data_IF_031271723037
#
_entry.id   IF_031271723037
#
_cell.length_a   1.000
_cell.length_b   1.000
_cell.length_c   1.000
_cell.angle_alpha   90.00
_cell.angle_beta   90.00
_cell.angle_gamma   90.00
#
_symmetry.space_group_name_H-M   'P 1'
#
loop_
_entity.id
_entity.type
_entity.pdbx_description
1 polymer ?
#
# COMPACT_ATOMS: atom_id res chain seq x y z
N UNK A 1 -5.87 -2.69 -1.99
CA UNK A 1 -6.65 -4.10 -2.96
C UNK A 1 -5.30 -4.80 -3.82
N UNK A 2 -4.99 -5.83 -3.60
CA UNK A 2 -3.64 -6.04 -4.35
C UNK A 2 -3.69 -5.95 -5.89
N UNK A 3 -5.35 -5.36 -5.88
CA UNK A 3 -5.37 -4.90 -7.97
C UNK A 3 -5.26 -3.82 -8.37
N UNK A 4 -4.92 -3.15 -7.14
CA UNK A 4 -4.88 -1.35 -7.71
C UNK A 4 -3.33 -1.14 -8.36
N UNK A 5 -2.94 -0.84 -9.18
CA UNK A 5 -1.67 -0.42 -9.90
C UNK A 5 -1.26 0.66 -8.72
N UNK A 6 -0.04 0.05 -8.68
CA UNK A 6 0.79 0.94 -7.90
C UNK A 6 1.83 2.27 -8.84
N UNK A 7 1.63 2.02 -9.98
CA UNK A 7 2.01 3.23 -10.66
C UNK A 7 1.37 3.21 -12.45
N UNK A 8 0.55 4.34 -12.84
CA UNK A 8 0.16 4.46 -14.10
C UNK A 8 1.32 5.55 -15.25
N UNK A 9 1.53 4.67 -15.98
CA UNK A 9 2.69 5.34 -17.06
C UNK A 9 1.91 5.92 -18.08
N UNK A 10 2.61 7.13 -18.94
CA UNK A 10 1.72 7.39 -20.82
C UNK A 10 3.20 7.72 -21.20
N UNK A 11 2.86 6.86 -22.09
CA UNK A 11 3.71 7.20 -23.37
C UNK A 11 3.21 8.47 -24.45
N UNK A 12 4.27 9.54 -24.41
CA UNK A 12 3.48 10.77 -25.38
C UNK A 12 4.74 10.90 -26.57
N UNK A 13 4.03 11.89 -27.57
CA UNK A 13 5.04 12.27 -28.47
C UNK A 13 5.86 13.41 -28.20
N UNK A 14 6.90 13.41 -28.33
CA UNK A 14 7.69 14.58 -28.08
C UNK A 14 7.26 15.67 -29.19
N UNK A 15 7.28 17.45 -29.30
CA UNK A 15 7.61 17.74 -30.30
C UNK A 15 8.37 17.69 -31.82
N UNK A 16 9.32 17.09 -31.36
CA UNK A 16 10.02 16.88 -32.50
C UNK A 16 9.82 15.42 -33.20
N UNK A 17 8.68 14.58 -32.68
CA UNK A 17 8.80 13.37 -32.95
C UNK A 17 7.66 13.09 -34.69
N UNK A 18 8.81 12.57 -35.69
CA UNK A 18 8.25 11.99 -36.60
C UNK A 18 7.25 10.53 -37.15
N UNK A 19 6.89 9.91 -35.66
CA UNK A 19 5.98 8.72 -35.77
C UNK A 19 4.80 9.34 -36.26
N UNK A 20 4.11 8.41 -36.72
CA UNK A 20 2.94 8.61 -37.24
C UNK A 20 1.56 8.21 -35.57
N UNK A 21 0.96 7.65 -36.45
CA UNK A 21 -0.46 7.69 -35.43
C UNK A 21 0.53 6.93 -34.03
N UNK A 22 -0.62 7.21 -33.07
CA UNK A 22 -0.06 6.41 -32.11
C UNK A 22 -0.38 4.72 -31.69
N UNK A 23 -1.71 4.66 -32.33
CA UNK A 23 -2.14 3.76 -32.38
C UNK A 23 -1.87 2.01 -32.95
N UNK A 24 -0.26 3.20 -34.12
CA UNK A 24 0.46 1.88 -34.38
C UNK A 24 1.68 1.78 -33.88
N UNK A 25 1.70 1.99 -32.41
CA UNK A 25 3.03 1.71 -31.55
C UNK A 25 2.85 0.20 -30.71
N UNK A 26 1.74 -0.13 -30.87
CA UNK A 26 1.18 -1.72 -30.27
C UNK A 26 2.54 -2.79 -29.75
N UNK A 27 3.51 -2.97 -31.24
CA UNK A 27 4.41 -3.52 -31.07
C UNK A 27 5.62 -3.35 -30.09
N UNK A 28 5.96 -1.84 -30.40
CA UNK A 28 6.87 -1.11 -29.84
C UNK A 28 6.47 -1.12 -28.37
N UNK A 29 5.42 -0.83 -28.09
CA UNK A 29 4.99 -0.90 -26.69
C UNK A 29 5.25 -2.13 -26.10
N UNK A 30 5.16 -3.36 -26.70
CA UNK A 30 5.23 -4.86 -26.08
C UNK A 30 6.57 -4.77 -26.01
N UNK A 31 7.14 -4.83 -27.57
CA UNK A 31 8.81 -5.46 -26.91
C UNK A 31 10.05 -4.48 -26.79
N UNK A 32 9.75 -3.61 -26.45
CA UNK A 32 10.41 -2.30 -25.75
C UNK A 32 9.87 -1.95 -24.93
N UNK A 33 8.90 -1.78 -24.35
CA UNK A 33 9.02 -1.37 -22.97
C UNK A 33 8.16 -2.21 -21.99
N UNK A 34 6.99 -2.79 -22.28
CA UNK A 34 6.65 -3.80 -21.69
C UNK A 34 7.62 -5.06 -20.81
N UNK A 35 8.04 -5.28 -21.90
CA UNK A 35 9.50 -6.57 -22.04
C UNK A 35 10.21 -6.30 -20.17
N UNK A 36 10.62 -4.84 -21.13
CA UNK A 36 11.75 -4.31 -20.03
C UNK A 36 11.38 -4.04 -19.14
N UNK A 37 10.33 -3.40 -18.56
CA UNK A 37 9.29 -3.29 -17.52
C UNK A 37 9.04 -4.52 -16.31
N UNK A 38 8.64 -5.69 -17.31
CA UNK A 38 8.23 -6.75 -16.57
C UNK A 38 9.42 -7.47 -16.11
N UNK A 39 10.48 -7.30 -16.35
CA UNK A 39 11.88 -7.46 -15.65
C UNK A 39 11.83 -7.12 -14.39
N UNK A 40 11.72 -6.14 -13.98
CA UNK A 40 12.00 -5.32 -12.08
C UNK A 40 11.04 -6.34 -11.33
N UNK A 41 11.80 -6.59 -10.20
CA UNK A 41 12.01 -7.23 -9.17
C UNK A 41 10.30 -6.67 -8.61
N UNK A 42 9.08 -7.30 -8.16
CA UNK A 42 8.41 -7.11 -7.25
C UNK A 42 7.14 -6.23 -8.65
N UNK A 43 7.46 -6.49 -9.65
CA UNK A 43 6.47 -6.24 -11.17
C UNK A 43 5.52 -7.10 -11.24
N UNK A 44 4.06 -7.85 -11.16
CA UNK A 44 3.40 -8.74 -11.64
C UNK A 44 2.99 -8.75 -13.02
N UNK A 45 2.35 -7.78 -13.58
CA UNK A 45 1.88 -7.69 -14.63
C UNK A 45 2.12 -6.01 -15.11
N UNK A 46 1.75 -6.04 -16.28
CA UNK A 46 1.71 -4.70 -16.74
C UNK A 46 1.13 -4.45 -18.04
N UNK A 47 -0.55 -3.75 -17.88
CA UNK A 47 -1.77 -3.58 -18.87
C UNK A 47 -1.48 -2.32 -19.82
N UNK A 48 -1.41 -2.45 -21.00
CA UNK A 48 -2.05 -1.35 -21.62
C UNK A 48 -3.00 -1.15 -22.20
N UNK A 49 -2.90 0.25 -22.95
CA UNK A 49 -4.35 0.65 -23.67
C UNK A 49 -4.21 1.97 -24.51
N UNK A 50 -4.82 1.91 -25.34
CA UNK A 50 -4.38 3.31 -27.08
C UNK A 50 -3.21 2.83 -27.70
N UNK A 51 -2.84 1.74 -27.99
CA UNK A 51 -1.80 1.01 -28.73
C UNK A 51 -2.15 -0.08 -29.36
N UNK A 52 -2.52 -0.54 -30.68
CA UNK A 52 -2.94 -1.85 -31.29
C UNK A 52 -2.04 -2.61 -31.67
N UNK A 53 -1.76 -3.65 -31.84
CA UNK A 53 -0.68 -4.67 -32.17
C UNK A 53 -1.15 -4.72 -33.94
N UNK A 54 0.15 -5.27 -34.29
CA UNK A 54 -0.43 -5.52 -35.71
C UNK A 54 -0.81 -7.06 -35.89
N UNK A 55 -1.72 -6.84 -37.05
CA UNK A 55 -2.23 -8.32 -37.32
C UNK A 55 -2.56 -8.70 -39.01
N UNK A 56 -2.56 -9.79 -39.16
CA UNK A 56 -2.73 -10.03 -40.36
C UNK A 56 -4.39 -9.95 -41.27
N UNK A 57 -4.79 -9.19 -42.09
CA UNK A 57 -6.24 -8.57 -42.08
C UNK A 57 -6.07 -9.10 -43.39
N UNK A 58 -6.98 -10.15 -43.39
CA UNK A 58 -7.62 -11.25 -44.48
C UNK A 58 -9.00 -10.14 -44.98
N UNK A 59 -9.51 -9.47 -46.42
CA UNK A 59 -10.19 -8.92 -46.89
C UNK A 59 -10.92 -9.36 -47.75
N UNK A 60 -11.97 -10.27 -47.67
CA UNK A 60 -12.93 -11.33 -48.27
C UNK A 60 -13.58 -10.51 -49.37
N UNK A 61 -13.36 -11.25 -50.34
CA UNK A 61 -14.03 -10.61 -51.76
C UNK A 61 -15.65 -11.68 -51.75
N UNK A 62 -17.09 -11.14 -51.76
CA UNK A 62 -17.94 -12.54 -51.18
C UNK A 62 -18.08 -12.39 -53.20
N UNK A 63 -17.86 -11.62 -53.86
CA UNK A 63 -18.11 -12.20 -55.21
C UNK A 63 -16.89 -13.13 -56.03
N UNK A 64 -16.25 -13.36 -55.45
CA UNK A 64 -15.32 -13.93 -55.57
C UNK A 64 -15.25 -15.60 -55.02
N UNK A 65 -16.16 -15.54 -53.69
CA UNK A 65 -16.09 -16.51 -52.86
C UNK A 65 -17.74 -17.17 -53.66
N UNK A 66 -18.52 -16.69 -53.68
CA UNK A 66 -20.00 -17.03 -54.45
C UNK A 66 -19.29 -17.84 -56.07
N UNK A 67 -18.25 -17.37 -56.55
CA UNK A 67 -18.02 -17.46 -58.19
C UNK A 67 -17.58 -18.89 -57.60
N UNK A 68 -16.77 -19.49 -56.70
CA UNK A 68 -15.99 -20.77 -56.44
C UNK A 68 -17.35 -20.98 -55.32
N UNK A 69 -17.84 -20.81 -55.24
CA UNK A 69 -19.07 -21.82 -54.22
C UNK A 69 -18.75 -22.26 -53.18
N UNK A 70 -17.58 -20.82 -52.49
CA UNK A 70 -17.40 -21.46 -50.97
C UNK A 70 -18.24 -20.58 -50.06
N UNK A 71 -18.32 -20.98 -49.05
CA UNK A 71 -19.30 -20.63 -47.93
C UNK A 71 -18.45 -19.61 -46.92
N UNK A 72 -18.59 -18.48 -46.46
CA UNK A 72 -17.73 -18.23 -45.39
C UNK A 72 -17.57 -18.94 -44.33
N UNK A 73 -18.37 -19.74 -43.51
CA UNK A 73 -17.89 -20.58 -42.76
C UNK A 73 -16.98 -21.40 -42.88
N UNK A 74 -16.88 -22.34 -44.22
CA UNK A 74 -16.42 -23.06 -44.77
C UNK A 74 -14.96 -22.12 -44.76
N UNK A 75 -14.88 -21.03 -45.19
CA UNK A 75 -13.69 -20.53 -45.33
C UNK A 75 -13.07 -20.39 -44.25
N UNK A 76 -13.73 -19.73 -43.05
CA UNK A 76 -13.59 -19.72 -41.91
C UNK A 76 -13.09 -20.96 -40.75
N UNK A 77 -13.84 -22.09 -41.50
CA UNK A 77 -13.04 -23.41 -40.51
C UNK A 77 -12.06 -23.87 -41.61
N UNK A 78 -11.77 -23.42 -42.42
CA UNK A 78 -10.75 -24.02 -43.48
C UNK A 78 -9.30 -23.37 -42.63
N UNK A 79 -9.24 -21.20 -42.46
CA UNK A 79 -8.40 -21.02 -42.08
C UNK A 79 -8.44 -21.21 -40.11
N UNK A 80 -9.64 -22.05 -39.87
CA UNK A 80 -8.99 -22.29 -38.21
C UNK A 80 -8.62 -23.70 -38.50
N UNK A 81 -8.37 -24.59 -39.28
CA UNK A 81 -7.57 -25.61 -39.63
C UNK A 81 -6.43 -25.70 -40.52
N UNK A 82 -6.38 -24.13 -40.36
CA UNK A 82 -4.76 -24.48 -41.45
C UNK A 82 -3.63 -23.77 -40.28
N UNK A 83 -4.14 -23.05 -39.27
CA UNK A 83 -3.98 -22.29 -37.98
C UNK A 83 -3.48 -23.24 -37.14
N UNK A 84 -4.20 -24.39 -36.82
CA UNK A 84 -3.75 -25.19 -35.96
C UNK A 84 -2.28 -25.98 -35.61
N UNK A 85 -1.78 -25.89 -34.19
CA UNK A 85 -0.83 -26.45 -33.78
C UNK A 85 -1.35 -27.96 -33.43
N UNK A 86 -0.63 -28.50 -34.44
CA UNK A 86 -0.84 -30.26 -33.87
C UNK A 86 0.10 -30.76 -33.17
N UNK A 87 0.51 -31.45 -32.27
CA UNK A 87 1.28 -32.02 -31.38
C UNK A 87 1.32 -33.40 -32.26
N UNK A 88 2.22 -33.81 -32.99
CA UNK A 88 2.06 -35.45 -33.84
C UNK A 88 2.87 -36.35 -33.26
N UNK A 89 3.38 -36.27 -32.10
CA UNK A 89 3.20 -37.55 -30.81
C UNK A 89 5.10 -37.30 -30.51
N UNK A 90 5.62 -38.15 -29.88
CA UNK A 90 6.88 -38.26 -29.70
C UNK A 90 7.72 -38.79 -30.02
N UNK A 91 8.87 -38.67 -30.72
CA UNK A 91 9.72 -39.75 -31.14
C UNK A 91 11.09 -39.63 -29.94
N UNK A 92 11.09 -41.00 -29.18
CA UNK A 92 12.39 -41.79 -28.53
C UNK A 92 13.40 -42.32 -29.30
N UNK A 93 14.33 -41.27 -29.40
CA UNK A 93 15.45 -42.21 -29.49
C UNK A 93 16.84 -42.08 -28.55
N UNK A 94 17.08 -43.47 -27.98
CA UNK A 94 17.58 -44.01 -26.91
C UNK A 94 17.11 -43.52 -25.83
N UNK A 95 17.96 -41.91 -25.02
CA UNK A 95 17.68 -41.71 -23.70
C UNK A 95 16.86 -40.53 -24.01
N UNK A 96 16.51 -39.75 -25.12
CA UNK A 96 16.16 -38.47 -25.35
C UNK A 96 14.77 -38.89 -25.97
N UNK A 97 13.67 -37.80 -25.34
CA UNK A 97 12.71 -37.64 -26.00
C UNK A 97 12.02 -36.23 -26.88
N UNK A 98 11.95 -36.87 -28.17
CA UNK A 98 11.54 -35.07 -28.94
C UNK A 98 10.08 -34.87 -29.27
N UNK A 99 9.49 -33.63 -28.91
CA UNK A 99 8.48 -34.18 -29.36
C UNK A 99 7.84 -33.09 -30.53
N UNK A 100 7.70 -34.29 -31.33
CA UNK A 100 7.25 -33.64 -32.98
C UNK A 100 5.88 -32.70 -32.48
N UNK A 101 6.20 -31.28 -33.32
CA UNK A 101 5.21 -30.15 -33.33
C UNK A 101 5.14 -30.09 -34.52
N UNK A 102 3.78 -30.30 -35.49
CA UNK A 102 3.73 -29.89 -36.71
C UNK A 102 3.00 -28.12 -36.61
N UNK A 103 3.89 -27.74 -37.25
CA UNK A 103 3.11 -25.82 -36.89
C UNK A 103 2.87 -25.38 -38.66
N UNK A 104 1.52 -25.57 -38.90
CA UNK A 104 1.06 -24.54 -39.89
C UNK A 104 0.72 -23.10 -39.70
N UNK A 105 1.36 -22.39 -38.99
CA UNK A 105 1.08 -20.88 -39.08
C UNK A 105 1.44 -20.16 -40.00
N UNK A 106 0.65 -19.59 -40.87
CA UNK A 106 0.77 -18.34 -42.01
C UNK A 106 1.27 -17.26 -41.27
N UNK A 107 2.50 -16.60 -41.09
CA UNK A 107 2.67 -15.41 -40.17
C UNK A 107 2.72 -14.37 -41.15
N UNK A 108 3.05 -14.49 -42.76
CA UNK A 108 3.34 -13.38 -43.68
C UNK A 108 2.20 -13.81 -44.48
N UNK A 109 2.01 -12.31 -45.17
CA UNK A 109 0.76 -12.17 -46.46
C UNK A 109 0.39 -13.22 -47.36
N UNK A 110 2.34 -13.62 -47.83
CA UNK A 110 2.98 -14.63 -49.15
C UNK A 110 2.49 -16.43 -48.34
N UNK A 111 2.45 -16.69 -47.22
CA UNK A 111 2.36 -17.82 -46.69
C UNK A 111 0.83 -17.60 -46.41
N UNK A 112 0.05 -17.01 -46.18
CA UNK A 112 -1.18 -16.98 -45.87
C UNK A 112 -2.26 -16.92 -47.47
N UNK A 113 -1.56 -16.27 -48.41
CA UNK A 113 -2.17 -16.32 -49.77
C UNK A 113 -2.16 -18.32 -49.84
N UNK A 114 -1.23 -18.59 -49.53
CA UNK A 114 -1.18 -20.33 -49.95
C UNK A 114 -1.92 -21.18 -49.58
N UNK A 115 -2.83 -20.69 -48.47
CA UNK A 115 -3.68 -21.67 -47.48
C UNK A 115 -4.64 -21.87 -48.54
N UNK A 116 -4.55 -23.31 -49.07
CA UNK A 116 -5.79 -24.24 -49.50
C UNK A 116 -7.23 -24.18 -48.80
N UNK A 117 -7.79 -23.48 -49.54
CA UNK A 117 -9.93 -23.59 -49.10
C UNK A 117 -10.74 -24.10 -49.63
N UNK A 118 -10.52 -24.81 -50.76
CA UNK A 118 -11.13 -26.00 -51.22
C UNK A 118 -10.26 -26.72 -52.41
N UNK A 119 -10.64 -27.94 -52.04
CA UNK A 119 -10.28 -28.70 -53.24
C UNK A 119 -11.44 -29.15 -54.07
N UNK A 120 -11.31 -28.84 -55.01
CA UNK A 120 -12.75 -29.94 -56.17
C UNK A 120 -11.77 -31.00 -56.60
N UNK A 121 -12.19 -32.22 -56.53
CA UNK A 121 -11.68 -33.52 -56.91
C UNK A 121 -12.64 -34.03 -57.92
N UNK A 122 -13.44 -33.13 -58.72
CA UNK A 122 -14.15 -33.99 -59.84
C UNK A 122 -13.95 -34.21 -60.66
N UNK A 123 -12.79 -34.10 -61.22
CA UNK A 123 -11.79 -34.93 -62.65
C UNK A 123 -10.67 -35.53 -61.80
N UNK A 124 -10.37 -36.81 -61.95
CA UNK A 124 -9.15 -37.94 -61.63
C UNK A 124 -7.97 -37.75 -62.15
N UNK A 125 -7.79 -36.21 -62.98
CA UNK A 125 -6.47 -35.93 -63.66
C UNK A 125 -6.09 -34.41 -63.54
N UNK A 126 -7.04 -33.80 -62.73
CA UNK A 126 -6.38 -32.41 -61.85
C UNK A 126 -7.08 -31.63 -60.87
N UNK A 127 -6.55 -31.70 -59.95
CA UNK A 127 -7.32 -31.34 -58.76
C UNK A 127 -7.29 -29.92 -58.65
N UNK A 128 -8.32 -29.47 -59.05
CA UNK A 128 -8.06 -27.76 -58.92
C UNK A 128 -8.38 -27.02 -57.37
N UNK A 129 -7.13 -26.49 -57.21
CA UNK A 129 -7.53 -25.63 -55.44
C UNK A 129 -7.44 -24.49 -55.86
N UNK A 130 -8.67 -24.22 -54.45
CA UNK A 130 -8.46 -22.70 -54.55
C UNK A 130 -8.02 -22.56 -53.57
N UNK A 131 -7.14 -20.92 -53.32
CA UNK A 131 -6.26 -20.81 -52.78
C UNK A 131 -6.75 -19.37 -51.95
N UNK A 132 -6.37 -19.01 -51.30
CA UNK A 132 -7.06 -17.65 -49.91
C UNK A 132 -6.72 -16.62 -50.86
N UNK A 133 -5.51 -16.59 -51.57
CA UNK A 133 -5.30 -15.49 -52.22
C UNK A 133 -5.90 -15.17 -53.21
N UNK A 134 -6.64 -16.18 -53.93
CA UNK A 134 -8.19 -16.45 -54.98
C UNK A 134 -9.32 -15.67 -55.01
N UNK A 135 -9.59 -15.58 -53.59
CA UNK A 135 -10.96 -14.85 -52.96
C UNK A 135 -10.42 -13.64 -51.97
N UNK A 136 -9.39 -13.61 -51.75
CA UNK A 136 -8.99 -12.74 -50.49
C UNK A 136 -8.04 -11.70 -50.26
N UNK A 137 -7.84 -10.17 -50.56
CA UNK A 137 -6.83 -9.55 -49.96
C UNK A 137 -6.16 -9.47 -49.21
N UNK A 138 -4.64 -9.73 -48.86
CA UNK A 138 -4.29 -10.52 -47.75
C UNK A 138 -2.82 -9.10 -47.41
N UNK A 139 -3.02 -8.30 -46.38
CA UNK A 139 -1.95 -7.36 -45.96
C UNK A 139 -2.02 -7.06 -44.48
N UNK A 140 -0.73 -6.99 -43.92
CA UNK A 140 -0.06 -6.64 -42.98
C UNK A 140 -1.09 -5.05 -41.88
N UNK A 141 -1.55 -5.30 -40.71
CA UNK A 141 -3.00 -3.83 -40.56
C UNK A 141 -2.31 -4.02 -39.15
N UNK A 142 -3.51 -3.21 -38.09
CA UNK A 142 -3.18 -2.68 -37.06
C UNK A 142 -4.13 -2.78 -36.97
N UNK A 143 -4.81 -3.73 -35.54
CA UNK A 143 -6.10 -4.49 -34.86
C UNK A 143 -6.70 -3.06 -34.95
N UNK A 144 -8.24 -2.89 -35.39
CA UNK A 144 -8.77 -1.88 -34.86
C UNK A 144 -8.64 -0.91 -33.69
N UNK A 145 -8.30 -0.22 -33.09
CA UNK A 145 -8.38 0.62 -31.81
C UNK A 145 -9.39 0.35 -30.82
N UNK A 146 -9.50 -0.43 -29.86
CA UNK A 146 -10.70 -0.62 -29.00
C UNK A 146 -11.30 0.69 -28.07
N UNK A 147 -10.03 1.43 -27.71
CA UNK A 147 -9.79 2.77 -26.60
C UNK A 147 -9.14 3.75 -27.44
N UNK A 148 -9.26 4.78 -27.10
CA UNK A 148 -8.91 5.75 -27.74
C UNK A 148 -8.02 6.66 -25.98
N UNK A 149 -6.72 7.27 -25.84
CA UNK A 149 -6.18 7.80 -24.62
C UNK A 149 -5.72 8.92 -24.94
N UNK A 150 -6.21 10.34 -24.29
CA UNK A 150 -5.42 11.47 -24.41
C UNK A 150 -5.06 11.86 -23.44
N UNK A 151 -4.11 12.55 -23.12
CA UNK A 151 -3.38 13.74 -22.35
C UNK A 151 -2.92 14.92 -22.53
N UNK A 152 -3.96 15.56 -21.78
CA UNK A 152 -3.94 17.39 -22.41
C UNK A 152 -3.61 17.48 -23.97
N UNK A 153 -5.15 16.42 -24.25
CA UNK A 153 -5.67 16.80 -25.70
C UNK A 153 -4.93 16.18 -26.67
N UNK A 154 -3.66 15.39 -26.42
CA UNK A 154 -2.64 15.03 -26.94
C UNK A 154 -3.55 13.23 -27.36
N UNK A 155 -2.70 12.12 -28.48
CA UNK A 155 -3.20 10.66 -28.24
C UNK A 155 -2.02 10.25 -27.47
N UNK A 156 -1.97 9.52 -26.78
CA UNK A 156 -0.92 8.86 -25.74
C UNK A 156 -1.31 7.19 -25.48
N UNK A 157 -0.58 6.32 -25.18
CA UNK A 157 -0.72 5.37 -24.71
C UNK A 157 0.05 5.17 -23.41
N UNK A 158 -1.48 4.40 -22.65
CA UNK A 158 -1.50 4.24 -21.11
C UNK A 158 -1.01 3.06 -20.42
N UNK A 159 -0.18 3.09 -19.29
CA UNK A 159 -0.04 1.63 -18.74
C UNK A 159 -0.20 1.71 -17.61
N UNK A 160 -1.18 0.57 -17.01
CA UNK A 160 -0.82 0.14 -15.46
C UNK A 160 -0.48 -0.95 -15.07
N UNK A 161 0.28 -0.58 -14.32
CA UNK A 161 1.89 -1.37 -13.65
C UNK A 161 1.10 -1.93 -12.15
N UNK A 162 1.35 -3.25 -12.21
CA UNK A 162 0.48 -3.90 -11.04
C UNK A 162 1.81 -4.56 -10.37
N UNK A 163 1.52 -4.62 -8.92
CA UNK A 163 2.86 -5.05 -7.81
C UNK A 163 2.63 -6.93 -7.76
N UNK A 164 3.42 -7.53 -7.18
CA UNK A 164 3.84 -8.79 -7.07
C UNK A 164 2.85 -9.11 -5.78
N UNK A 165 2.50 -9.76 -4.95
CA UNK A 165 1.91 -9.57 -3.65
C UNK A 165 2.81 -9.85 -2.62
N UNK A 166 3.04 -8.96 -2.07
CA UNK A 166 3.95 -8.56 -1.01
C UNK A 166 4.95 -8.37 -1.03
N UNK A 167 5.50 -7.51 -2.45
CA UNK A 167 6.38 -6.26 -2.98
C UNK A 167 6.72 -5.28 -2.12
N UNK A 168 7.87 -4.93 -1.72
CA UNK A 168 7.70 -3.23 -1.64
C UNK A 168 8.01 -2.56 -2.37
N UNK A 169 6.95 -1.89 -2.47
CA UNK A 169 6.15 -1.02 -3.31
C UNK A 169 7.29 0.11 -3.83
N UNK A 170 8.17 0.89 -2.35
CA UNK A 170 8.95 1.51 -2.63
C UNK A 170 9.95 0.99 -3.25
N UNK A 171 10.39 0.58 -2.90
CA UNK A 171 11.80 -0.55 -3.98
C UNK A 171 11.24 -0.98 -5.07
N UNK A 172 10.19 -1.69 -5.71
CA UNK A 172 10.13 -1.61 -7.02
C UNK A 172 9.65 -0.46 -7.45
N UNK A 173 9.31 0.82 -6.99
CA UNK A 173 8.70 2.18 -7.71
C UNK A 173 10.27 2.66 -8.23
N UNK A 174 11.02 2.87 -7.25
CA UNK A 174 12.15 3.58 -7.32
C UNK A 174 13.04 2.20 -8.35
N UNK A 175 13.23 1.43 -8.44
CA UNK A 175 13.65 0.49 -9.76
C UNK A 175 13.03 0.71 -11.39
N UNK A 176 11.37 1.20 -11.17
CA UNK A 176 10.37 1.37 -12.12
C UNK A 176 11.17 2.66 -12.74
N UNK A 177 11.29 3.90 -12.03
CA UNK A 177 11.89 4.76 -12.48
C UNK A 177 12.96 5.48 -12.94
N UNK A 178 13.74 4.18 -12.36
CA UNK A 178 15.20 3.93 -13.01
C UNK A 178 15.62 3.41 -14.48
N UNK A 179 14.19 2.58 -14.58
CA UNK A 179 14.36 1.76 -16.12
C UNK A 179 13.30 2.67 -17.06
N UNK A 180 12.40 3.34 -16.71
CA UNK A 180 11.89 4.31 -17.06
C UNK A 180 12.96 5.76 -17.89
N UNK A 181 13.74 6.20 -16.72
CA UNK A 181 14.73 7.00 -17.21
C UNK A 181 15.40 6.47 -18.29
N UNK A 182 16.28 4.94 -17.99
CA UNK A 182 16.84 4.25 -18.64
C UNK A 182 16.03 4.26 -20.28
N UNK A 183 14.70 3.86 -20.53
CA UNK A 183 14.87 3.73 -21.54
C UNK A 183 14.12 5.23 -22.14
N UNK A 184 13.75 6.31 -21.70
CA UNK A 184 13.98 7.31 -22.10
C UNK A 184 15.58 7.65 -22.91
N UNK A 185 16.17 7.70 -22.17
CA UNK A 185 17.46 8.17 -22.63
C UNK A 185 18.03 7.19 -23.88
N UNK A 186 17.87 5.77 -24.15
CA UNK A 186 18.76 5.01 -24.79
C UNK A 186 17.48 4.24 -26.06
N UNK A 187 16.29 4.61 -26.10
CA UNK A 187 15.40 4.49 -27.16
C UNK A 187 14.52 4.98 -27.43
N UNK A 188 13.76 5.61 -26.37
CA UNK A 188 12.81 6.47 -26.48
C UNK A 188 12.88 7.93 -27.34
N UNK A 189 13.52 8.94 -26.10
CA UNK A 189 13.89 10.03 -26.97
C UNK A 189 14.57 10.36 -28.54
N UNK A 190 15.19 9.36 -28.84
CA UNK A 190 15.84 9.31 -30.51
C UNK A 190 14.34 8.58 -31.42
N UNK A 191 13.26 8.17 -30.71
CA UNK A 191 12.16 7.90 -31.37
C UNK A 191 10.74 8.96 -31.42
N UNK A 192 11.88 10.16 -30.94
CA UNK A 192 10.52 11.11 -30.81
C UNK A 192 9.16 10.61 -29.49
N UNK A 193 9.49 10.25 -29.23
CA UNK A 193 8.95 9.46 -27.95
C UNK A 193 9.14 9.67 -26.54
N UNK A 194 8.10 9.99 -25.19
CA UNK A 194 8.75 9.99 -24.21
C UNK A 194 7.38 9.15 -22.91
N UNK A 195 8.01 8.35 -22.15
CA UNK A 195 7.40 7.62 -20.87
C UNK A 195 7.68 8.37 -19.65
N UNK A 196 6.41 8.61 -18.97
CA UNK A 196 6.62 9.33 -17.72
C UNK A 196 5.48 8.81 -17.03
N UNK A 197 5.59 9.05 -15.24
CA UNK A 197 4.90 8.44 -14.15
C UNK A 197 3.95 9.39 -14.35
N UNK A 198 2.89 9.22 -14.32
CA UNK A 198 1.74 9.86 -14.02
C UNK A 198 0.72 10.08 -12.83
N UNK A 199 0.79 8.88 -11.94
CA UNK A 199 0.40 8.14 -10.73
C UNK A 199 1.51 7.26 -10.44
N UNK A 200 2.11 7.91 -9.04
CA UNK A 200 2.50 6.98 -8.29
C UNK A 200 1.75 6.65 -6.71
N UNK A 201 1.98 5.68 -6.30
CA UNK A 201 1.41 5.02 -5.04
C UNK A 201 2.47 5.60 -4.02
N UNK A 202 3.82 5.57 -3.48
CA UNK A 202 5.04 5.70 -3.42
C UNK A 202 4.99 7.63 -2.65
N UNK A 203 4.22 8.32 -3.59
CA UNK A 203 4.15 9.84 -3.04
C UNK A 203 2.76 9.57 -1.58
N UNK A 204 1.89 8.73 -2.19
CA UNK A 204 1.12 8.58 -0.72
C UNK A 204 1.84 8.01 0.77
N UNK A 205 2.16 6.80 0.72
CA UNK A 205 3.11 6.36 1.28
C UNK A 205 4.37 7.24 2.02
N UNK A 206 4.98 7.60 1.55
CA UNK A 206 5.79 8.84 1.79
C UNK A 206 5.57 9.91 2.59
N UNK A 207 4.42 10.42 2.36
CA UNK A 207 3.51 11.69 2.62
C UNK A 207 2.83 10.82 4.27
N UNK A 208 2.25 9.58 3.96
CA UNK A 208 1.87 8.81 5.20
C UNK A 208 3.12 8.98 6.17
N UNK A 209 4.29 8.49 5.69
CA UNK A 209 5.68 8.22 6.58
C UNK A 209 6.28 9.73 7.21
N UNK A 210 6.01 10.47 6.47
CA UNK A 210 6.44 12.30 6.98
C UNK A 210 5.40 12.61 8.34
N UNK A 211 4.02 12.46 7.72
CA UNK A 211 3.28 12.33 8.77
C UNK A 211 3.22 12.11 10.43
N UNK A 212 3.67 10.54 10.08
CA UNK A 212 3.98 9.74 11.23
C UNK A 212 5.22 10.26 12.02
N UNK A 213 6.00 10.46 11.35
CA UNK A 213 7.45 11.14 11.79
C UNK A 213 6.83 12.67 12.56
N UNK A 214 6.18 13.92 11.60
CA UNK A 214 5.72 15.08 11.99
C UNK A 214 5.10 14.50 13.42
N UNK A 215 4.11 13.43 13.30
CA UNK A 215 3.40 13.39 14.67
C UNK A 215 4.08 13.06 15.79
N UNK A 216 5.08 12.19 15.51
CA UNK A 216 5.90 11.98 16.84
C UNK A 216 6.90 12.78 17.38
N UNK A 217 6.99 14.14 16.36
CA UNK A 217 8.32 15.07 16.79
C UNK A 217 7.01 15.80 17.72
N UNK A 218 6.43 16.58 16.47
CA UNK A 218 4.99 17.42 17.48
C UNK A 218 4.38 16.34 18.40
N UNK A 219 4.26 16.00 18.72
CA UNK A 219 3.64 15.26 19.61
C UNK A 219 4.20 14.69 20.96
N UNK A 220 5.32 14.29 20.50
CA UNK A 220 6.85 14.12 21.55
C UNK A 220 7.36 15.64 22.12
N UNK A 221 7.30 16.64 21.30
CA UNK A 221 7.62 17.81 22.08
C UNK A 221 6.55 18.28 22.81
N UNK A 222 5.16 18.45 22.56
CA UNK A 222 4.18 18.59 23.50
C UNK A 222 4.05 17.97 24.93
N UNK A 223 4.07 16.49 23.98
CA UNK A 223 4.15 15.61 25.74
C UNK A 223 5.04 15.70 26.36
N UNK A 224 6.71 15.98 26.27
CA UNK A 224 7.50 16.47 27.16
C UNK A 224 7.39 18.11 27.61
N UNK A 225 6.55 18.80 27.05
CA UNK A 225 6.78 20.28 27.55
C UNK A 225 5.21 20.08 28.77
N UNK A 226 4.49 19.34 28.18
CA UNK A 226 3.17 18.95 29.46
C UNK A 226 4.11 18.33 30.47
N UNK A 227 4.77 17.88 30.40
CA UNK A 227 5.38 16.39 31.33
C UNK A 227 6.94 17.28 32.15
N UNK A 228 7.18 18.08 31.51
CA UNK A 228 8.22 19.27 32.36
C UNK A 228 7.12 20.50 33.34
N UNK A 229 6.35 20.70 32.69
CA UNK A 229 5.22 21.54 33.69
C UNK A 229 4.68 20.29 34.81
N UNK A 230 4.20 19.54 34.80
CA UNK A 230 3.71 18.31 35.91
C UNK A 230 4.59 17.94 36.47
N UNK A 231 5.84 16.93 36.19
CA UNK A 231 6.73 16.71 36.80
C UNK A 231 7.95 17.40 37.49
N UNK A 232 7.94 18.66 36.90
CA UNK A 232 9.63 19.42 36.66
C UNK A 232 10.80 19.35 36.99
N UNK A 233 10.74 17.91 36.40
CA UNK A 233 12.13 16.76 36.77
C UNK A 233 12.82 16.67 35.06
N UNK A 234 13.75 17.29 34.61
CA UNK A 234 14.10 16.40 32.90
C UNK A 234 14.26 15.43 33.15
N UNK A 235 14.58 14.55 33.80
CA UNK A 235 14.89 13.22 34.24
C UNK A 235 13.92 12.05 33.68
N UNK A 236 13.06 12.16 34.72
CA UNK A 236 11.66 11.31 33.88
C UNK A 236 11.38 11.57 32.60
N UNK A 237 11.36 13.09 32.53
CA UNK A 237 10.93 13.33 31.03
C UNK A 237 11.39 12.71 29.84
N UNK A 238 13.21 12.90 30.00
CA UNK A 238 13.69 12.31 28.88
C UNK A 238 13.67 10.66 28.61
N UNK A 239 13.15 9.91 29.82
CA UNK A 239 12.72 8.41 30.27
C UNK A 239 11.60 8.60 28.66
N UNK A 240 10.56 9.17 28.99
CA UNK A 240 9.13 9.00 28.60
C UNK A 240 10.09 9.58 26.75
N UNK A 241 10.52 10.59 26.65
CA UNK A 241 10.93 10.99 25.23
C UNK A 241 11.07 9.65 24.65
N UNK A 242 12.33 8.59 25.44
CA UNK A 242 12.98 7.65 24.91
C UNK A 242 11.82 6.08 24.64
N UNK A 243 10.76 6.11 25.39
CA UNK A 243 9.96 5.18 24.99
C UNK A 243 9.02 5.62 23.68
N UNK A 244 8.71 6.74 23.39
CA UNK A 244 8.03 6.80 22.05
C UNK A 244 9.00 5.72 21.40
N UNK A 245 9.72 6.38 20.71
CA UNK A 245 10.36 5.64 19.50
C UNK A 245 10.43 4.00 19.49
N UNK A 246 10.60 3.65 20.19
CA UNK A 246 11.16 2.36 20.71
C UNK A 246 9.58 1.34 21.11
N UNK A 247 8.48 1.87 21.81
CA UNK A 247 7.13 1.95 21.26
C UNK A 247 7.08 1.88 19.59
N UNK A 248 6.83 2.96 18.96
CA UNK A 248 6.77 2.75 17.52
C UNK A 248 7.74 2.02 16.09
N UNK A 249 8.96 2.11 16.92
CA UNK A 249 9.71 0.64 16.28
C UNK A 249 9.60 -0.76 16.44
N UNK A 250 9.09 -0.79 18.06
CA UNK A 250 8.23 -2.22 18.44
C UNK A 250 7.02 -2.48 17.39
N UNK A 251 6.01 -1.32 17.30
CA UNK A 251 4.86 -1.85 16.63
C UNK A 251 5.22 -1.93 15.34
N UNK A 252 6.34 -1.21 14.49
CA UNK A 252 6.41 -1.83 13.15
C UNK A 252 7.26 -3.55 12.95
N UNK A 253 8.09 -3.65 13.41
CA UNK A 253 8.15 -4.63 14.10
C UNK A 253 7.15 -6.21 14.19
N UNK A 254 6.48 -5.95 15.52
CA UNK A 254 5.31 -6.56 15.64
C UNK A 254 4.51 -6.64 14.40
N UNK A 255 3.92 -5.76 13.62
CA UNK A 255 3.19 -5.70 12.42
C UNK A 255 3.49 -6.39 11.45
N UNK A 256 4.95 -6.08 10.93
CA UNK A 256 5.34 -6.93 10.09
C UNK A 256 5.41 -8.68 10.56
N UNK A 257 6.27 -8.87 11.73
CA UNK A 257 5.55 -10.06 12.04
C UNK A 257 4.54 -11.06 12.06
N UNK A 258 3.53 -10.24 11.90
CA UNK A 258 2.05 -10.84 11.74
C UNK A 258 2.30 -11.54 10.67
N UNK A 259 2.92 -10.86 9.65
CA UNK A 259 2.94 -11.19 8.38
C UNK A 259 1.90 -9.58 7.70
N UNK A 260 1.13 -8.79 8.33
CA UNK A 260 0.41 -7.38 7.31
C UNK A 260 1.79 -6.25 6.83
N UNK A 261 0.80 -6.21 5.61
CA UNK A 261 1.49 -5.13 4.92
C UNK A 261 1.56 -4.07 5.27
N UNK A 262 2.61 -2.66 5.61
CA UNK A 262 2.81 -1.61 5.73
C UNK A 262 2.74 -0.89 4.41
N UNK A 263 1.13 -0.26 4.97
CA UNK A 263 0.23 0.86 3.92
C UNK A 263 0.12 2.14 4.52
N UNK A 264 -0.65 2.53 3.50
CA UNK A 264 -1.13 4.16 4.39
C UNK A 264 -2.03 4.42 5.11
N UNK A 265 -2.82 3.53 5.17
CA UNK A 265 -3.92 3.45 6.54
C UNK A 265 -3.34 2.34 7.54
N UNK A 266 -2.31 1.94 7.37
CA UNK A 266 -1.65 0.87 8.97
C UNK A 266 -0.66 2.24 9.30
N UNK A 267 -0.18 2.66 8.56
CA UNK A 267 0.64 4.34 8.93
C UNK A 267 -0.40 5.52 9.62
N UNK A 268 -1.46 5.39 8.93
CA UNK A 268 -1.87 6.74 9.70
C UNK A 268 -2.80 5.88 11.06
N UNK A 269 -3.37 4.73 11.30
CA UNK A 269 -3.27 4.26 12.41
C UNK A 269 -2.40 4.18 13.52
N UNK A 270 -0.96 4.11 13.01
CA UNK A 270 0.41 4.37 13.92
C UNK A 270 0.17 5.76 14.43
N UNK A 271 0.09 7.30 13.27
CA UNK A 271 -0.05 8.29 13.53
C UNK A 271 -1.04 8.49 14.46
N UNK A 272 -2.24 8.08 14.97
CA UNK A 272 -3.35 8.30 15.81
C UNK A 272 -2.82 7.46 17.29
N UNK A 273 -2.03 6.73 16.79
CA UNK A 273 -1.90 5.63 18.55
C UNK A 273 -0.41 5.96 19.31
N UNK A 274 -0.17 6.76 18.27
CA UNK A 274 1.39 7.62 18.90
C UNK A 274 1.08 8.59 20.38
N UNK A 275 -0.34 9.54 19.78
CA UNK A 275 -0.82 9.55 21.30
C UNK A 275 -0.94 9.42 22.38
N UNK A 276 -1.66 7.86 22.20
CA UNK A 276 -1.83 6.89 23.31
C UNK A 276 -0.84 6.23 23.49
N UNK A 277 -0.02 5.82 23.05
CA UNK A 277 1.13 4.93 23.47
C UNK A 277 1.86 5.86 24.37
N UNK A 278 1.91 6.95 24.87
CA UNK A 278 2.46 7.71 26.13
C UNK A 278 2.30 7.82 27.37
N UNK A 279 0.50 7.73 27.48
CA UNK A 279 0.11 7.52 28.71
C UNK A 279 0.27 6.61 29.73
N UNK A 280 0.38 5.30 28.68
CA UNK A 280 0.75 3.98 30.23
C UNK A 280 2.27 4.49 30.55
N UNK A 281 3.12 5.14 29.61
CA UNK A 281 4.55 5.56 30.08
C UNK A 281 4.63 6.54 31.12
N UNK A 282 3.60 7.63 30.80
CA UNK A 282 3.59 8.92 32.02
C UNK A 282 3.12 7.84 33.05
N UNK A 283 1.65 7.48 33.35
CA UNK A 283 1.19 6.42 34.58
C UNK A 283 2.64 5.91 35.46
N UNK A 284 3.34 5.16 34.28
CA UNK A 284 4.18 4.64 35.35
C UNK A 284 5.56 4.69 36.07
N UNK A 285 5.79 5.75 35.09
CA UNK A 285 7.15 6.92 35.03
C UNK A 285 6.60 7.98 36.44
N UNK A 286 5.48 8.91 36.38
CA UNK A 286 4.76 9.05 37.51
C UNK A 286 4.95 8.39 38.99
N UNK A 287 4.30 7.47 39.21
CA UNK A 287 4.16 6.17 40.26
C UNK A 287 5.72 6.11 40.71
N UNK A 288 6.36 5.51 39.90
CA UNK A 288 8.24 5.39 40.17
C UNK A 288 8.25 6.53 40.43
N UNK A 289 8.51 7.55 40.28
CA UNK A 289 9.27 9.43 40.33
C UNK A 289 8.52 8.97 42.69
N UNK A 290 7.02 9.52 42.42
CA UNK A 290 6.30 9.74 43.49
C UNK A 290 7.20 8.64 44.47
N UNK A 291 7.24 7.42 44.26
CA UNK A 291 7.70 6.52 45.44
C UNK A 291 9.19 6.37 45.83
N UNK A 292 10.12 7.29 44.55
CA UNK A 292 11.23 7.31 45.10
C UNK A 292 11.26 8.76 46.16
N UNK A 293 10.42 9.81 45.61
CA UNK A 293 10.36 11.11 46.48
C UNK A 293 9.09 10.54 47.84
N UNK A 294 9.17 9.94 48.48
CA UNK A 294 8.91 9.57 49.39
C UNK A 294 9.87 8.28 50.45
N UNK A 295 11.02 8.42 49.79
CA UNK A 295 11.94 7.75 50.61
C UNK A 295 12.60 6.47 50.12
N UNK A 296 11.89 5.68 48.82
CA UNK A 296 12.00 4.64 48.42
C UNK A 296 13.17 4.26 47.86
N UNK A 297 14.03 3.71 48.33
CA UNK A 297 15.52 3.33 47.24
C UNK A 297 15.04 3.06 45.95
N UNK A 298 15.46 3.51 44.63
CA UNK A 298 15.58 3.53 43.25
C UNK A 298 15.41 2.12 42.54
N UNK A 299 15.45 0.78 43.03
CA UNK A 299 14.67 -0.18 42.87
C UNK A 299 14.03 -0.60 43.14
N UNK A 300 13.40 -0.56 44.84
CA UNK A 300 12.47 -0.35 45.13
C UNK A 300 11.65 0.02 44.35
N UNK A 301 11.98 1.84 44.54
CA UNK A 301 10.67 2.54 43.98
C UNK A 301 10.23 2.20 42.31
N UNK A 302 11.00 1.68 41.59
CA UNK A 302 11.03 1.49 40.57
C UNK A 302 10.65 -0.13 40.44
N UNK A 303 10.28 -1.25 40.99
CA UNK A 303 9.89 -2.24 41.13
C UNK A 303 8.24 -2.27 41.58
N UNK A 304 8.11 -1.53 42.84
CA UNK A 304 7.25 -1.43 43.22
C UNK A 304 6.15 -0.20 42.80
N UNK A 305 6.75 1.09 42.21
CA UNK A 305 6.06 1.64 41.23
C UNK A 305 5.26 0.62 39.99
N UNK A 306 6.10 0.03 39.40
CA UNK A 306 5.73 -0.55 38.15
C UNK A 306 4.37 -1.69 38.57
N UNK A 307 4.60 -2.54 39.80
CA UNK A 307 3.75 -3.44 40.23
C UNK A 307 2.51 -2.65 41.13
N UNK A 308 2.45 -1.67 41.35
CA UNK A 308 1.09 -0.99 41.81
C UNK A 308 0.49 -0.53 41.21
N UNK A 309 0.81 -0.20 39.28
CA UNK A 309 0.21 0.47 38.29
C UNK A 309 -0.08 -0.51 36.55
N UNK A 310 0.64 -1.54 37.32
CA UNK A 310 0.52 -2.74 36.09
C UNK A 310 -1.12 -3.22 35.74
N UNK A 311 -2.14 -3.40 36.95
CA UNK A 311 -3.38 -3.57 37.16
C UNK A 311 -4.42 -2.15 36.15
N UNK A 312 -4.06 -1.27 36.40
CA UNK A 312 -4.67 -0.11 36.14
C UNK A 312 -4.39 0.01 34.29
N UNK A 313 -3.05 -0.26 34.15
CA UNK A 313 -2.41 -0.16 32.81
C UNK A 313 -3.33 -1.25 31.80
N UNK A 314 -2.72 -2.72 32.26
CA UNK A 314 -3.35 -3.22 31.97
C UNK A 314 -4.56 -3.39 31.50
N UNK A 315 -5.64 -2.86 32.23
CA UNK A 315 -6.98 -2.82 32.13
C UNK A 315 -7.56 -1.89 31.15
N UNK A 316 -6.68 -0.55 30.69
CA UNK A 316 -6.91 0.29 29.84
C UNK A 316 -6.54 -0.34 28.39
N UNK A 317 -5.34 -0.79 28.58
CA UNK A 317 -4.63 -1.43 27.50
C UNK A 317 -6.26 -2.49 26.54
N UNK A 318 -7.09 -3.17 27.68
CA UNK A 318 -7.80 -4.59 27.27
C UNK A 318 -9.07 -3.35 26.19
N UNK A 319 -9.32 -2.61 27.80
CA UNK A 319 -10.76 -1.94 26.83
C UNK A 319 -10.27 -0.92 25.78
N UNK A 320 -9.11 -0.45 25.60
CA UNK A 320 -8.71 0.06 24.03
C UNK A 320 -8.91 -1.12 23.27
N UNK A 321 -8.06 -2.14 23.09
CA UNK A 321 -8.22 -3.11 22.37
C UNK A 321 -10.00 -3.81 22.00
N UNK A 322 -10.44 -3.83 22.99
CA UNK A 322 -11.72 -4.29 22.89
C UNK A 322 -12.78 -3.58 22.33
N UNK A 323 -12.38 -2.29 22.23
CA UNK A 323 -13.14 -1.45 21.47
C UNK A 323 -12.93 -1.68 19.70
N UNK A 324 -11.79 -2.31 19.65
CA UNK A 324 -11.81 -2.90 18.16
C UNK A 324 -12.39 -4.04 17.70
N UNK A 325 -12.44 -4.94 18.65
CA UNK A 325 -12.48 -6.26 18.18
C UNK A 325 -14.00 -6.13 17.01
N UNK A 326 -14.45 -5.88 17.40
CA UNK A 326 -16.16 -5.56 16.27
C UNK A 326 -15.62 -5.22 14.95
N UNK A 327 -15.08 -3.93 15.01
CA UNK A 327 -14.61 -3.39 13.73
C UNK A 327 -13.28 -4.48 12.88
N UNK A 328 -12.73 -5.47 13.59
CA UNK A 328 -12.01 -6.76 13.03
C UNK A 328 -12.99 -7.72 12.39
N UNK A 329 -14.42 -7.81 13.15
CA UNK A 329 -15.23 -8.59 12.36
C UNK A 329 -16.13 -8.43 11.01
N UNK A 330 -15.60 -7.27 10.71
CA UNK A 330 -16.37 -6.79 9.59
C UNK A 330 -16.14 -6.77 8.47
N UNK A 331 -16.59 -7.76 7.47
CA UNK A 331 -16.72 -8.70 6.37
C UNK A 331 -16.86 -8.09 4.92
N UNK A 332 -16.57 -6.87 5.48
CA UNK A 332 -17.45 -5.72 4.04
C UNK A 332 -16.10 -5.02 3.53
N UNK A 333 -15.78 -4.68 1.96
CA UNK A 333 -14.61 -4.28 1.78
C UNK A 333 -14.17 -2.67 2.39
N UNK A 334 -15.60 -2.35 2.72
CA UNK A 334 -14.89 -0.82 4.01
C UNK A 334 -14.06 -1.32 4.97
N UNK A 335 -14.73 -2.90 5.22
CA UNK A 335 -14.01 -3.07 6.71
C UNK A 335 -12.89 -3.34 6.65
N UNK A 336 -11.81 -3.60 5.56
CA UNK A 336 -10.70 -4.18 5.40
C UNK A 336 -9.75 -2.76 6.01
N UNK A 337 -9.98 -1.77 5.50
CA UNK A 337 -10.13 -0.35 5.57
C UNK A 337 -9.59 0.30 7.23
N UNK A 338 -10.53 -0.40 7.92
CA UNK A 338 -10.92 0.06 9.10
C UNK A 338 -10.15 -1.11 9.96
N UNK A 339 -9.76 -2.07 9.38
CA UNK A 339 -9.02 -3.42 9.94
C UNK A 339 -7.59 -3.16 10.17
N UNK A 340 -7.29 -2.31 9.18
CA UNK A 340 -5.64 -2.39 8.98
C UNK A 340 -5.19 -1.14 10.32
N UNK A 341 -6.35 -0.30 10.08
CA UNK A 341 -6.47 0.55 11.35
C UNK A 341 -6.47 0.14 12.94
N UNK A 342 -7.35 -0.48 13.36
CA UNK A 342 -7.51 -1.08 14.08
C UNK A 342 -6.52 -1.81 14.88
N UNK A 343 -6.09 -2.90 14.08
CA UNK A 343 -4.84 -4.10 14.02
C UNK A 343 -3.61 -2.82 14.72
N UNK A 344 -3.15 -1.50 13.61
CA UNK A 344 -2.19 -0.84 13.92
C UNK A 344 -2.07 -0.26 15.36
N UNK A 345 -3.41 0.22 15.94
CA UNK A 345 -3.72 0.71 16.55
C UNK A 345 -3.44 -0.44 18.66
N UNK A 346 -4.37 -1.57 17.98
CA UNK A 346 -4.29 -2.63 19.02
C UNK A 346 -2.84 -2.69 19.16
N UNK A 347 -1.71 -3.32 18.30
CA UNK A 347 -0.84 -3.57 18.28
C UNK A 347 0.00 -2.63 19.50
N UNK A 348 -0.38 -1.48 18.96
CA UNK A 348 0.83 -0.04 19.14
C UNK A 348 0.32 -0.37 20.84
N UNK A 349 -0.68 0.06 20.92
CA UNK A 349 -0.98 -0.35 22.71
C UNK A 349 -0.55 -1.03 23.66
N UNK A 350 -0.35 -2.79 22.85
CA UNK A 350 -0.17 -3.62 23.40
C UNK A 350 1.32 -3.23 23.54
N UNK A 351 2.25 -2.80 22.40
CA UNK A 351 3.85 -2.88 22.99
C UNK A 351 3.86 -2.00 23.53
N UNK A 352 3.26 -0.66 23.65
CA UNK A 352 3.33 0.29 24.74
C UNK A 352 3.04 0.22 26.37
N UNK A 353 2.13 -0.97 26.31
CA UNK A 353 2.30 -1.54 27.74
C UNK A 353 3.33 -2.60 28.04
N UNK A 354 4.18 -2.98 27.38
CA UNK A 354 5.35 -4.23 27.95
C UNK A 354 5.89 -2.98 27.47
N UNK A 355 6.92 -2.22 27.22
CA UNK A 355 7.34 -0.35 27.46
C UNK A 355 7.29 0.05 28.80
N UNK A 356 5.81 0.60 28.79
CA UNK A 356 5.85 0.96 30.04
C UNK A 356 6.19 0.07 31.57
N UNK A 357 5.88 -1.46 31.43
CA UNK A 357 6.14 -2.09 32.80
C UNK A 357 8.09 -2.92 32.77
N UNK A 358 8.38 -2.60 31.48
CA UNK A 358 9.53 -3.00 31.08
C UNK A 358 10.53 -1.86 31.01
N UNK A 359 10.64 -1.31 29.99
CA UNK A 359 11.88 -0.72 30.15
C UNK A 359 11.84 0.80 30.76
N UNK A 360 10.66 1.59 30.89
CA UNK A 360 10.39 2.44 31.93
C UNK A 360 11.15 2.35 33.32
N UNK A 361 10.35 0.83 33.99
CA UNK A 361 10.72 1.03 35.30
C UNK A 361 12.40 0.71 35.30
N UNK A 362 12.88 0.11 33.67
CA UNK A 362 14.50 -0.01 34.07
C UNK A 362 15.28 1.00 33.91
N UNK A 363 15.10 1.72 33.12
CA UNK A 363 15.76 3.13 33.09
C UNK A 363 15.54 4.27 33.90
N UNK A 364 14.02 4.12 34.85
CA UNK A 364 13.90 4.57 35.85
C UNK A 364 15.28 4.09 37.10
N UNK A 365 14.60 3.36 37.23
CA UNK A 365 16.45 2.46 37.83
C UNK A 365 17.56 3.30 37.81
N UNK A 366 17.95 2.84 36.67
CA UNK A 366 19.08 3.44 36.24
C UNK A 366 19.36 5.28 36.85
N UNK A 367 18.66 5.88 35.94
CA UNK A 367 18.19 6.93 36.26
C UNK A 367 18.41 7.64 37.97
N UNK A 368 17.53 7.16 38.82
CA UNK A 368 17.72 7.42 39.78
C UNK A 368 19.07 7.10 41.08
N UNK A 369 19.29 5.95 40.46
CA UNK A 369 20.32 5.09 40.70
C UNK A 369 21.54 5.80 41.21
N UNK A 370 22.09 7.04 40.01
CA UNK A 370 23.03 7.83 39.66
C UNK A 370 23.50 8.89 40.32
N UNK A 371 22.10 9.38 40.98
CA UNK A 371 21.39 10.54 41.73
C UNK A 371 21.70 10.32 43.33
N UNK A 372 22.07 9.64 43.71
CA UNK A 372 21.97 9.64 45.50
C UNK A 372 23.11 10.43 45.57
N UNK A 373 23.56 12.31 45.59
CA UNK A 373 24.25 13.06 46.09
C UNK A 373 23.33 14.31 45.42
N UNK A 374 22.83 14.22 44.63
CA UNK A 374 21.87 15.45 43.97
C UNK A 374 20.11 15.94 44.37
N UNK A 375 19.95 16.01 45.74
CA UNK A 375 17.91 16.22 45.60
C UNK A 375 18.03 17.36 44.14
N UNK A 376 17.47 16.92 43.50
CA UNK A 376 16.58 17.73 42.35
C UNK A 376 15.96 18.95 42.21
N UNK A 377 16.55 19.63 42.09
CA UNK A 377 16.36 21.16 41.87
C UNK A 377 14.88 20.95 41.05
N UNK A 378 13.92 21.10 42.18
CA UNK A 378 12.43 21.31 41.35
C UNK A 378 12.68 22.54 40.73
N UNK A 379 12.15 23.00 39.42
CA UNK A 379 12.24 23.89 38.37
C UNK A 379 11.01 25.17 39.18
N UNK A 380 10.53 25.80 39.97
CA UNK A 380 10.14 26.22 40.40
C UNK A 380 9.43 27.65 38.89
N UNK A 381 7.81 27.40 38.53
CA UNK A 381 7.45 28.41 37.55
C UNK A 381 6.06 29.18 38.59
N UNK A 382 6.54 30.29 39.18
CA UNK A 382 5.86 30.42 40.01
C UNK A 382 4.46 31.19 39.27
N UNK A 383 4.13 31.52 37.98
CA UNK A 383 2.68 31.66 37.75
C UNK A 383 2.42 30.17 37.38
N UNK A 384 2.39 29.44 37.61
CA UNK A 384 1.76 27.91 36.86
C UNK A 384 1.96 27.02 38.19
N UNK A 385 2.96 27.16 39.55
CA UNK A 385 2.10 27.12 40.51
C UNK A 385 1.29 27.48 41.14
N UNK A 386 1.09 29.22 41.03
CA UNK A 386 0.12 29.73 41.92
C UNK A 386 -1.68 29.52 41.11
N UNK A 387 -1.60 29.19 39.69
CA UNK A 387 -2.58 28.48 38.82
C UNK A 387 -2.64 27.41 38.77
N UNK A 388 -1.74 26.78 39.35
CA UNK A 388 -2.13 24.97 39.22
C UNK A 388 -2.73 24.48 40.91
N UNK A 389 -2.28 25.53 41.96
CA UNK A 389 -2.79 25.92 43.31
C UNK A 389 -4.05 25.93 43.52
N UNK A 390 -4.54 27.24 43.02
CA UNK A 390 -5.56 27.47 42.39
C UNK A 390 -6.95 26.48 41.75
N UNK A 391 -6.02 26.28 40.82
CA UNK A 391 -7.47 25.33 39.94
C UNK A 391 -7.65 24.43 40.98
N UNK A 392 -6.37 23.22 41.93
CA UNK A 392 -6.01 22.62 42.97
C UNK A 392 -7.41 22.55 44.03
N UNK A 393 -7.09 23.70 44.95
CA UNK A 393 -8.06 24.09 45.54
C UNK A 393 -9.72 24.60 45.09
N UNK A 394 -10.22 24.86 43.64
CA UNK A 394 -11.14 24.65 43.23
C UNK A 394 -11.78 23.22 42.69
N UNK A 395 -11.01 22.47 42.55
CA UNK A 395 -12.01 21.07 42.31
C UNK A 395 -11.89 20.15 43.92
N UNK A 396 -11.16 20.49 44.98
CA UNK A 396 -11.27 20.20 46.03
C UNK A 396 -12.20 20.71 46.53
N UNK A 397 -12.65 22.18 46.30
CA UNK A 397 -13.84 22.94 47.06
C UNK A 397 -15.14 22.05 46.09
N UNK A 398 -15.09 22.01 45.08
CA UNK A 398 -16.00 21.65 44.31
C UNK A 398 -16.61 20.19 44.47
N UNK A 399 -15.42 19.04 44.53
CA UNK A 399 -15.30 17.70 45.44
C UNK A 399 -15.77 17.41 46.45
N UNK A 400 -15.68 18.52 47.44
CA UNK A 400 -16.08 18.33 49.00
C UNK A 400 -17.19 19.13 49.22
N UNK A 401 -17.85 19.79 48.04
CA UNK A 401 -18.83 20.52 47.99
C UNK A 401 -20.39 19.67 48.00
N UNK A 402 -19.98 18.67 46.52
CA UNK A 402 -20.85 17.83 46.29
C UNK A 402 -20.91 16.19 46.91
N UNK A 403 -20.26 15.92 47.38
CA UNK A 403 -19.76 15.03 48.54
C UNK A 403 -20.52 15.39 50.00
N UNK A 404 -20.43 16.46 50.04
CA UNK A 404 -21.18 16.68 51.53
C UNK A 404 -22.55 16.34 51.81
N UNK A 405 -23.47 16.12 50.57
CA UNK A 405 -24.79 15.56 50.60
C UNK A 405 -25.14 14.88 49.59
N UNK A 406 -25.87 13.79 49.41
CA UNK A 406 -26.27 12.81 48.93
C UNK A 406 -27.11 13.83 47.58
N UNK A 407 -27.68 15.05 47.76
CA UNK A 407 -28.81 15.43 47.16
C UNK A 407 -27.66 16.22 45.65
N UNK A 408 -26.98 16.80 46.62
CA UNK A 408 -25.83 17.44 45.89
C UNK A 408 -25.47 16.96 44.73
N UNK A 409 -24.73 15.46 45.27
CA UNK A 409 -24.36 14.44 44.42
C UNK A 409 -25.25 14.30 43.21
N UNK A 410 -26.24 13.90 43.17
CA UNK A 410 -27.36 13.54 42.52
C UNK A 410 -27.35 14.55 41.30
N UNK A 411 -27.49 16.12 41.86
CA UNK A 411 -27.84 17.29 41.10
C UNK A 411 -26.59 17.13 40.12
N UNK A 412 -25.12 16.88 40.76
CA UNK A 412 -23.82 17.00 39.88
C UNK A 412 -24.43 15.93 38.84
N UNK A 413 -24.15 14.75 38.85
CA UNK A 413 -24.78 13.57 38.26
C UNK A 413 -25.82 14.02 37.23
N UNK A 414 -27.50 14.58 37.57
CA UNK A 414 -28.07 14.86 36.76
C UNK A 414 -27.90 16.26 35.72
N UNK A 415 -27.05 16.96 36.13
CA UNK A 415 -26.77 18.24 35.85
C UNK A 415 -26.32 17.95 34.42
N UNK A 416 -24.65 16.91 34.50
CA UNK A 416 -24.13 16.47 33.67
C UNK A 416 -24.97 15.76 32.64
N UNK A 417 -25.60 15.05 32.77
CA UNK A 417 -26.20 14.11 31.97
C UNK A 417 -27.53 15.14 31.05
N UNK A 418 -28.10 16.16 32.01
CA UNK A 418 -29.09 17.06 30.90
C UNK A 418 -27.74 17.68 29.68
N UNK A 419 -26.82 18.16 30.02
CA UNK A 419 -25.97 19.00 29.63
C UNK A 419 -25.47 17.99 28.11
N UNK A 420 -25.52 16.86 28.54
CA UNK A 420 -24.83 15.55 27.65
C UNK A 420 -25.78 15.63 26.79
N UNK A 421 -27.16 15.57 27.38
CA UNK A 421 -28.65 15.51 26.23
C UNK A 421 -29.02 16.51 25.06
N UNK A 422 -28.45 18.23 25.89
CA UNK A 422 -28.35 19.05 25.41
C UNK A 422 -27.98 19.42 23.86
N UNK A 423 -26.74 18.67 24.21
CA UNK A 423 -25.60 18.68 22.92
C UNK A 423 -25.51 17.63 22.07
N UNK A 424 -26.16 16.84 22.28
CA UNK A 424 -26.68 15.25 21.28
C UNK A 424 -28.11 15.35 20.40
N UNK A 425 -28.74 16.49 20.70
CA UNK A 425 -29.81 16.68 20.22
C UNK A 425 -30.30 18.31 19.57
#
# INVERSE_FOLDING_TARGET
SEDSPISRLVLIKTKDSKIGEMTTLGDLVEFEIIENLSRIDGVSEITFRGGSKKELKISVDMQKLANFGININSLVNSLKNSSAQLTAGELIEGKRTYTLRAESIAYTPESAQNIIIKTDNSSSTSSTSVKLGDVANIFISYKDPTSFRRINGEDAITFAVLREPGANVVKTMELLNKEIESLNKTNLNNKGLELYNVYDETVYINNAIDLVQQNIIIGGILAICVLMIFLRNLRPTLIIMFAIPVSVVGTFVMISSLGLSINVISLAGLAFAVGMVVDASIVSQENIYRLNQSGLNSEKASLNGALQVWKPILGSALTTVVVFIPVLMVDLPVGQLFRDIAVAISVSVIISVLVSLTLIPTMANISLRRNKLNQDKIFKIPVIDNLANNFKTWILKYIEWSLETSKRGLTVIFSIILISFIFVF
#
